data_IF_122936163769
#
_entry.id   IF_122936163769
#
_cell.length_a   1.000
_cell.length_b   1.000
_cell.length_c   1.000
_cell.angle_alpha   90.00
_cell.angle_beta   90.00
_cell.angle_gamma   90.00
#
_symmetry.space_group_name_H-M   'P 1'
#
loop_
_entity.id
_entity.type
_entity.pdbx_description
1 polymer ?
#
# COMPACT_ATOMS: atom_id res chain seq x y z
N UNK A 1 23.61 1.71 0.20
CA UNK A 1 23.46 2.42 -0.35
C UNK A 1 22.50 2.17 -1.16
N UNK A 2 21.31 2.33 -0.99
CA UNK A 2 19.98 2.19 -2.23
C UNK A 2 18.88 2.86 -1.17
N UNK A 3 18.54 4.03 -1.83
CA UNK A 3 17.92 5.63 -1.30
C UNK A 3 16.23 4.89 -2.13
N UNK A 4 15.36 4.73 -1.57
CA UNK A 4 14.14 5.37 -1.29
C UNK A 4 13.41 5.07 -2.87
N UNK A 5 12.58 4.25 -2.39
CA UNK A 5 11.65 4.07 -3.83
C UNK A 5 10.70 4.60 -3.43
N UNK A 6 10.27 5.93 -3.16
CA UNK A 6 9.68 6.98 -2.94
C UNK A 6 8.41 6.79 -3.85
N UNK A 7 7.27 6.15 -4.17
CA UNK A 7 6.37 6.64 -5.14
C UNK A 7 5.91 8.04 -5.12
N UNK A 8 6.61 8.90 -5.67
CA UNK A 8 6.18 10.25 -6.04
C UNK A 8 4.61 10.41 -6.89
N UNK A 9 3.75 10.33 -6.29
CA UNK A 9 2.62 10.76 -6.85
C UNK A 9 2.82 12.29 -7.50
N UNK A 10 2.99 12.72 -8.08
CA UNK A 10 3.16 14.09 -9.32
C UNK A 10 2.24 14.75 -9.62
N UNK A 11 1.43 15.61 -8.90
CA UNK A 11 0.29 16.30 -9.00
C UNK A 11 0.68 16.77 -10.32
N UNK A 12 0.49 16.59 -11.52
CA UNK A 12 0.74 17.68 -13.00
C UNK A 12 -0.09 18.74 -12.72
N UNK A 13 0.32 20.16 -12.58
CA UNK A 13 -0.22 20.78 -12.73
C UNK A 13 0.00 20.86 -14.23
N UNK A 14 -0.92 22.04 -15.52
CA UNK A 14 -0.64 22.52 -16.47
C UNK A 14 0.49 22.54 -17.19
N UNK A 15 1.52 22.26 -17.02
CA UNK A 15 3.06 22.10 -18.14
C UNK A 15 3.77 20.98 -18.35
N UNK A 16 3.30 20.68 -19.20
CA UNK A 16 4.17 19.32 -20.05
C UNK A 16 5.46 19.24 -20.18
N UNK A 17 6.30 18.59 -19.21
CA UNK A 17 7.67 18.72 -19.72
C UNK A 17 8.16 17.23 -18.69
N UNK A 18 8.85 16.37 -19.85
CA UNK A 18 8.56 14.65 -19.53
C UNK A 18 10.06 14.13 -18.44
N UNK A 19 9.61 13.19 -17.83
CA UNK A 19 10.66 12.15 -17.82
C UNK A 19 10.69 10.53 -18.32
N UNK A 20 11.22 10.62 -19.43
CA UNK A 20 11.63 9.20 -19.96
C UNK A 20 12.15 8.44 -18.48
N UNK A 21 11.42 7.61 -18.20
CA UNK A 21 11.93 6.49 -16.43
C UNK A 21 12.76 5.59 -17.39
N UNK A 22 13.79 5.66 -17.55
CA UNK A 22 15.04 4.77 -17.96
C UNK A 22 15.35 4.29 -16.05
N UNK A 23 14.73 2.66 -16.09
CA UNK A 23 15.16 1.95 -15.21
C UNK A 23 16.27 1.08 -15.34
N UNK A 24 17.52 1.62 -14.97
CA UNK A 24 19.03 1.02 -15.23
C UNK A 24 19.13 0.36 -13.86
N UNK A 25 18.88 -1.53 -13.62
CA UNK A 25 19.55 -2.15 -12.84
C UNK A 25 21.10 -1.73 -12.88
N UNK A 26 21.80 -1.43 -11.92
CA UNK A 26 23.74 -1.78 -12.34
C UNK A 26 23.36 -2.47 -11.57
N UNK A 27 23.89 -4.00 -11.55
CA UNK A 27 24.67 -4.79 -11.35
C UNK A 27 26.19 -4.23 -10.62
N UNK A 28 27.05 -3.85 -9.89
CA UNK A 28 27.87 -3.36 -9.33
C UNK A 28 29.17 -4.61 -9.63
N UNK A 29 30.14 -4.22 -10.57
CA UNK A 29 31.10 -5.38 -10.79
C UNK A 29 32.77 -4.29 -10.68
N UNK A 30 33.37 -4.69 -9.62
CA UNK A 30 34.54 -4.35 -9.29
C UNK A 30 35.66 -3.50 -10.50
N UNK A 31 36.19 -2.40 -10.39
CA UNK A 31 37.26 -2.08 -11.03
C UNK A 31 38.45 -2.45 -11.72
N UNK A 32 38.39 -2.95 -12.84
CA UNK A 32 39.28 -3.20 -13.35
C UNK A 32 40.01 -2.21 -14.77
N UNK A 33 40.92 -1.28 -14.78
CA UNK A 33 41.24 -0.35 -15.56
C UNK A 33 42.00 -1.09 -16.71
N UNK A 34 40.90 -0.85 -17.91
CA UNK A 34 41.80 -1.29 -19.62
C UNK A 34 41.40 -0.15 -20.31
N UNK A 35 42.13 0.47 -20.27
CA UNK A 35 42.51 1.99 -20.86
C UNK A 35 42.29 1.24 -22.60
N UNK A 36 41.29 0.77 -23.10
CA UNK A 36 41.07 0.17 -24.55
C UNK A 36 40.54 1.68 -25.35
N UNK A 37 41.17 1.75 -26.10
CA UNK A 37 40.78 3.48 -27.04
C UNK A 37 39.23 2.59 -27.72
N UNK A 38 37.85 2.82 -26.93
CA UNK A 38 36.67 2.67 -27.97
C UNK A 38 36.77 3.69 -28.67
N UNK A 39 36.53 3.92 -30.28
CA UNK A 39 36.43 4.83 -31.09
C UNK A 39 34.65 4.96 -30.47
N UNK A 40 34.19 5.97 -30.32
CA UNK A 40 32.71 6.53 -30.18
C UNK A 40 32.23 5.52 -31.70
N UNK A 41 31.31 4.54 -31.45
CA UNK A 41 30.19 3.89 -32.16
C UNK A 41 29.35 5.28 -32.42
N UNK A 42 29.77 6.26 -33.66
CA UNK A 42 28.17 6.66 -33.66
C UNK A 42 27.52 6.29 -34.76
N UNK A 43 26.36 5.60 -33.88
CA UNK A 43 25.54 5.03 -34.60
C UNK A 43 24.74 6.20 -34.78
N UNK A 44 24.95 6.50 -36.40
CA UNK A 44 24.13 7.45 -36.84
C UNK A 44 23.15 6.79 -37.73
N UNK A 45 21.64 6.60 -36.48
CA UNK A 45 20.59 6.37 -37.24
C UNK A 45 20.20 7.63 -38.27
N UNK A 46 20.00 8.11 -38.76
CA UNK A 46 19.72 9.46 -39.59
C UNK A 46 18.48 9.36 -39.23
N UNK A 47 17.62 10.89 -38.57
CA UNK A 47 16.03 10.97 -38.23
C UNK A 47 15.45 10.35 -39.33
N UNK A 48 14.56 9.78 -39.35
CA UNK A 48 13.35 9.80 -40.06
C UNK A 48 12.38 10.76 -39.92
N UNK A 49 12.24 11.56 -40.95
CA UNK A 49 12.03 12.76 -41.36
C UNK A 49 10.59 12.99 -40.88
N UNK A 50 9.70 12.14 -41.24
CA UNK A 50 8.13 12.06 -40.82
C UNK A 50 8.35 11.82 -39.26
N UNK A 51 8.64 10.83 -38.71
CA UNK A 51 8.91 10.85 -37.08
C UNK A 51 9.26 11.83 -36.32
N UNK A 52 10.23 12.63 -36.60
CA UNK A 52 10.49 13.86 -36.14
C UNK A 52 9.91 15.27 -36.66
N UNK A 53 9.25 15.53 -37.54
CA UNK A 53 8.12 16.10 -37.83
C UNK A 53 7.11 15.96 -36.59
N UNK A 54 6.51 14.48 -36.79
CA UNK A 54 5.33 14.39 -35.24
C UNK A 54 6.06 14.60 -33.86
N UNK A 55 7.12 13.87 -33.64
CA UNK A 55 7.36 14.24 -32.80
C UNK A 55 7.45 15.42 -31.78
N UNK A 56 7.85 16.73 -33.16
CA UNK A 56 8.06 18.30 -32.63
C UNK A 56 6.71 18.54 -33.06
N UNK A 57 5.91 18.18 -33.35
CA UNK A 57 4.59 18.65 -33.67
C UNK A 57 4.21 19.43 -34.62
N UNK A 58 5.46 19.15 -35.74
CA UNK A 58 5.18 20.42 -37.07
C UNK A 58 4.41 19.25 -37.87
N UNK A 59 2.94 19.20 -37.75
CA UNK A 59 1.94 18.65 -38.50
C UNK A 59 2.16 19.37 -40.18
N UNK A 60 2.24 20.28 -40.40
CA UNK A 60 2.55 20.75 -41.62
C UNK A 60 3.58 20.22 -42.59
N UNK A 61 5.00 19.68 -42.19
CA UNK A 61 5.88 19.24 -42.33
C UNK A 61 5.78 17.54 -42.81
N UNK A 62 5.08 17.46 -42.03
CA UNK A 62 4.50 15.89 -41.84
C UNK A 62 3.49 15.57 -42.83
N UNK A 63 2.50 16.25 -42.93
CA UNK A 63 1.56 16.40 -44.09
C UNK A 63 2.80 16.82 -45.64
N UNK A 64 3.19 17.25 -45.69
CA UNK A 64 3.98 18.11 -46.96
C UNK A 64 4.78 16.58 -47.10
N UNK A 65 5.47 16.04 -45.95
CA UNK A 65 6.25 14.66 -46.13
C UNK A 65 5.57 13.37 -47.12
N UNK A 66 4.41 13.41 -46.50
CA UNK A 66 3.38 11.88 -46.88
C UNK A 66 2.73 12.44 -48.46
N UNK A 67 2.64 13.77 -48.32
CA UNK A 67 1.86 14.02 -50.06
C UNK A 67 3.42 13.70 -50.75
N UNK A 68 5.05 14.28 -50.24
CA UNK A 68 5.65 13.60 -51.42
C UNK A 68 6.45 11.92 -51.74
N UNK A 69 5.60 11.39 -51.02
CA UNK A 69 5.07 9.91 -50.98
C UNK A 69 6.22 8.94 -49.72
N UNK A 70 6.55 9.91 -48.74
CA UNK A 70 7.06 9.25 -47.33
C UNK A 70 6.33 7.88 -47.28
N UNK A 71 6.24 7.25 -46.61
CA UNK A 71 5.70 6.26 -46.34
C UNK A 71 4.82 6.22 -44.16
N UNK A 72 3.86 6.21 -43.87
CA UNK A 72 3.10 6.38 -42.80
C UNK A 72 3.90 5.00 -42.01
N UNK A 73 4.13 3.82 -42.44
CA UNK A 73 4.78 2.91 -41.65
C UNK A 73 6.12 2.78 -41.61
N UNK A 74 7.16 3.81 -41.43
CA UNK A 74 8.04 4.13 -40.99
C UNK A 74 8.51 3.85 -39.04
N UNK A 75 8.96 3.33 -39.20
CA UNK A 75 9.78 3.48 -37.65
C UNK A 75 11.22 4.40 -36.68
N UNK A 76 11.16 5.03 -35.98
CA UNK A 76 11.97 4.97 -35.51
C UNK A 76 12.84 4.08 -34.35
N UNK A 77 14.34 4.07 -33.96
CA UNK A 77 14.77 3.01 -33.23
C UNK A 77 14.39 2.24 -32.46
N UNK A 78 13.44 2.93 -31.90
CA UNK A 78 12.51 1.99 -30.75
C UNK A 78 11.26 1.55 -30.99
N UNK A 79 10.74 1.35 -32.58
CA UNK A 79 9.76 0.86 -32.97
C UNK A 79 8.64 1.94 -32.92
N UNK A 80 8.92 3.45 -32.76
CA UNK A 80 7.24 4.11 -32.43
C UNK A 80 7.30 4.61 -34.03
N UNK A 81 6.34 4.52 -34.38
CA UNK A 81 5.34 5.41 -35.58
C UNK A 81 5.42 6.98 -35.31
N UNK A 82 4.88 7.97 -36.78
CA UNK A 82 4.44 8.91 -36.04
C UNK A 82 2.81 8.60 -35.64
N UNK A 83 1.95 7.71 -35.93
CA UNK A 83 0.76 7.65 -35.53
C UNK A 83 0.90 7.63 -33.15
N UNK A 84 1.96 6.87 -33.31
CA UNK A 84 1.97 6.94 -31.91
C UNK A 84 2.60 8.38 -31.28
N UNK A 85 3.09 9.25 -32.03
CA UNK A 85 3.28 10.97 -31.50
C UNK A 85 1.97 11.35 -32.19
N UNK A 86 1.23 11.13 -33.25
CA UNK A 86 -0.15 12.17 -33.14
C UNK A 86 -0.64 11.80 -31.76
N UNK A 87 -0.84 10.03 -31.89
CA UNK A 87 -1.74 10.05 -30.53
C UNK A 87 -1.21 10.39 -29.36
N UNK A 88 -0.44 10.39 -28.98
CA UNK A 88 0.20 10.94 -27.92
C UNK A 88 0.33 12.69 -27.67
N UNK A 89 0.51 13.24 -28.78
CA UNK A 89 -0.03 14.49 -28.45
C UNK A 89 -1.10 14.86 -28.59
N UNK A 90 -2.33 13.89 -28.91
CA UNK A 90 -4.02 14.41 -29.14
C UNK A 90 -4.19 14.54 -30.44
N UNK A 91 -3.46 14.63 -31.64
CA UNK A 91 -3.67 15.57 -32.71
C UNK A 91 -4.50 14.18 -33.43
N UNK A 92 -5.70 14.35 -33.41
CA UNK A 92 -6.78 13.62 -34.48
C UNK A 92 -6.77 13.49 -35.68
N UNK A 93 -6.97 14.61 -36.43
CA UNK A 93 -6.87 15.26 -37.82
C UNK A 93 -5.40 14.54 -38.05
N UNK A 94 -4.07 14.28 -37.71
CA UNK A 94 -2.79 13.92 -38.19
C UNK A 94 -3.11 12.50 -37.71
N UNK A 95 -3.46 11.99 -37.10
CA UNK A 95 -3.73 10.36 -36.27
C UNK A 95 -4.75 9.80 -37.80
N UNK A 96 -5.93 10.52 -37.91
CA UNK A 96 -6.45 9.59 -39.27
C UNK A 96 -5.93 10.17 -40.09
N UNK A 97 -5.49 11.06 -40.64
CA UNK A 97 -4.44 11.12 -41.91
C UNK A 97 -3.24 10.39 -42.24
N UNK A 98 -2.84 10.07 -41.62
CA UNK A 98 -1.40 8.75 -41.06
C UNK A 98 -2.23 7.34 -41.45
N UNK A 99 -3.48 7.07 -40.74
CA UNK A 99 -4.20 5.51 -40.93
C UNK A 99 -4.86 5.74 -41.97
N UNK A 100 -5.15 6.74 -42.89
CA UNK A 100 -5.77 7.04 -44.01
C UNK A 100 -4.25 6.71 -45.52
N UNK A 101 -3.46 6.72 -45.00
CA UNK A 101 -2.32 7.23 -45.76
C UNK A 101 -1.50 5.85 -45.76
N UNK A 102 -2.20 4.74 -44.75
CA UNK A 102 -1.38 3.08 -44.39
C UNK A 102 -0.87 2.92 -43.33
N UNK A 103 -0.68 4.04 -42.47
CA UNK A 103 -0.31 3.57 -41.02
C UNK A 103 -1.24 2.58 -40.16
N UNK A 104 -0.27 1.23 -39.68
CA UNK A 104 -1.00 0.49 -38.69
C UNK A 104 -1.78 0.51 -37.61
N UNK A 105 -2.70 0.94 -37.28
CA UNK A 105 -3.14 1.42 -35.91
C UNK A 105 -2.63 0.37 -35.10
N UNK A 106 -2.11 -0.38 -35.20
CA UNK A 106 -1.91 -1.96 -34.23
C UNK A 106 -0.18 -1.96 -34.46
N UNK A 107 0.33 -1.06 -34.48
CA UNK A 107 1.94 -1.10 -34.67
C UNK A 107 2.03 -0.55 -33.25
N UNK A 108 3.43 -1.66 -33.26
CA UNK A 108 3.50 -1.76 -31.76
C UNK A 108 5.21 -0.90 -31.91
N UNK A 109 5.74 -0.42 -30.22
CA UNK A 109 7.28 -0.18 -29.91
C UNK A 109 7.93 -0.84 -29.70
N UNK A 110 9.29 -1.18 -29.38
CA UNK A 110 9.59 -2.02 -28.42
C UNK A 110 9.24 -2.27 -26.64
N UNK A 111 8.44 -1.44 -26.37
CA UNK A 111 7.54 -0.95 -25.09
C UNK A 111 6.22 -2.13 -25.38
N UNK A 112 5.76 -2.86 -26.44
CA UNK A 112 4.76 -3.21 -27.06
C UNK A 112 3.14 -2.09 -26.57
N UNK A 113 4.12 -0.79 -26.84
CA UNK A 113 2.97 0.22 -27.18
C UNK A 113 2.06 0.53 -28.34
N UNK A 114 1.00 0.82 -28.50
CA UNK A 114 0.44 1.28 -29.68
C UNK A 114 0.14 2.48 -29.59
N UNK A 115 -0.70 3.35 -30.55
CA UNK A 115 -1.43 4.74 -30.77
C UNK A 115 -2.55 4.76 -29.93
N UNK A 116 -3.46 3.56 -29.80
CA UNK A 116 -4.43 3.47 -28.69
C UNK A 116 -3.96 3.33 -27.09
N UNK A 117 -3.33 2.15 -26.78
CA UNK A 117 -2.46 2.25 -25.76
C UNK A 117 -2.25 4.48 -25.01
N UNK A 118 -1.49 5.17 -25.94
CA UNK A 118 -1.40 6.42 -25.77
C UNK A 118 -2.21 7.59 -25.67
N UNK A 119 -3.34 6.93 -26.76
CA UNK A 119 -4.72 7.61 -26.22
C UNK A 119 -5.22 7.23 -24.67
N UNK A 120 -5.28 6.19 -24.50
CA UNK A 120 -5.71 5.66 -23.24
C UNK A 120 -5.37 5.97 -21.77
N UNK A 121 -3.98 6.56 -22.52
CA UNK A 121 -2.93 6.73 -21.50
C UNK A 121 -3.53 8.49 -21.16
N UNK A 122 -3.67 8.81 -22.48
CA UNK A 122 -4.16 10.56 -22.31
C UNK A 122 -5.52 10.74 -21.61
N UNK A 123 -6.13 9.73 -22.09
CA UNK A 123 -7.46 9.69 -21.48
C UNK A 123 -8.46 10.04 -22.73
N UNK A 124 -8.35 10.77 -24.09
CA UNK A 124 -8.68 10.98 -25.22
C UNK A 124 -9.64 10.25 -25.80
N UNK A 125 -11.46 10.19 -24.84
CA UNK A 125 -12.20 9.90 -25.91
C UNK A 125 -12.37 9.55 -27.32
N UNK A 126 -11.95 10.92 -27.91
CA UNK A 126 -11.98 11.26 -29.22
C UNK A 126 -11.03 10.40 -29.83
N UNK A 127 -10.03 10.32 -29.67
CA UNK A 127 -8.64 9.69 -30.32
C UNK A 127 -8.97 8.05 -30.40
N UNK A 128 -9.55 7.44 -28.77
CA UNK A 128 -9.31 6.36 -28.58
C UNK A 128 -10.67 5.53 -29.52
N UNK A 129 -12.18 6.93 -29.25
CA UNK A 129 -13.03 6.29 -30.18
C UNK A 129 -12.37 6.07 -31.96
N UNK A 130 -11.88 7.12 -32.42
CA UNK A 130 -11.33 6.98 -33.33
C UNK A 130 -10.53 6.03 -34.13
N UNK A 131 -9.51 5.69 -33.52
CA UNK A 131 -8.60 4.30 -33.15
C UNK A 131 -9.35 3.21 -33.72
N UNK A 132 -10.34 2.83 -32.43
CA UNK A 132 -11.20 1.99 -32.45
C UNK A 132 -11.53 1.39 -33.64
N UNK A 133 -12.78 2.94 -33.95
CA UNK A 133 -13.15 2.34 -35.57
C UNK A 133 -12.30 2.65 -36.73
N UNK A 134 -11.29 2.57 -36.38
CA UNK A 134 -10.30 2.46 -38.00
C UNK A 134 -10.14 0.80 -38.14
N UNK A 135 -10.14 0.46 -36.45
CA UNK A 135 -9.88 -1.06 -36.57
C UNK A 135 -8.75 -1.26 -35.55
N UNK A 136 -8.16 -0.18 -34.82
CA UNK A 136 -7.22 -0.98 -33.46
C UNK A 136 -7.75 -1.83 -32.59
N UNK A 137 -6.87 -2.74 -31.81
CA UNK A 137 -6.94 -3.73 -31.46
C UNK A 137 -6.75 -3.34 -30.13
N UNK A 138 -7.73 -3.51 -29.37
CA UNK A 138 -7.93 -3.00 -27.90
C UNK A 138 -7.37 -3.56 -26.83
N UNK A 139 -7.02 -5.19 -27.02
CA UNK A 139 -6.73 -6.42 -26.26
C UNK A 139 -4.94 -6.20 -26.42
N UNK A 140 -4.35 -5.25 -27.56
CA UNK A 140 -2.71 -5.32 -27.15
C UNK A 140 -2.27 -4.68 -26.61
N UNK A 141 -1.47 -5.57 -25.24
CA UNK A 141 -0.78 -4.79 -24.18
C UNK A 141 0.63 -4.67 -24.23
N UNK A 142 1.15 -4.02 -23.67
CA UNK A 142 2.66 -3.40 -23.39
C UNK A 142 3.20 -4.92 -22.92
N UNK A 143 4.46 -5.00 -22.93
CA UNK A 143 5.64 -6.40 -22.93
C UNK A 143 5.15 -6.83 -20.76
N UNK A 144 4.73 -5.63 -20.30
CA UNK A 144 4.56 -5.25 -19.11
C UNK A 144 3.06 -6.36 -18.84
N UNK A 145 2.57 -6.61 -19.70
CA UNK A 145 1.15 -6.96 -19.89
C UNK A 145 -0.06 -5.77 -19.35
N UNK A 146 0.46 -5.06 -19.35
CA UNK A 146 -0.78 -3.47 -19.31
C UNK A 146 -1.63 -3.28 -20.68
N UNK A 147 -2.55 -3.48 -20.52
CA UNK A 147 -3.54 -3.12 -21.47
C UNK A 147 -4.26 -1.78 -21.59
N UNK A 148 -5.09 -1.50 -22.65
CA UNK A 148 -5.12 -0.08 -22.68
C UNK A 148 -6.44 0.81 -21.70
N UNK A 149 -7.10 -0.90 -21.19
CA UNK A 149 -8.23 -0.66 -20.41
C UNK A 149 -7.74 -0.67 -18.98
N UNK A 150 -6.36 -1.18 -18.62
CA UNK A 150 -5.80 -1.18 -17.43
C UNK A 150 -5.44 0.60 -17.03
N UNK A 151 -4.53 0.73 -18.10
CA UNK A 151 -4.35 2.29 -18.22
C UNK A 151 -4.91 3.27 -17.98
N UNK A 152 -6.50 3.00 -19.17
CA UNK A 152 -7.49 3.71 -18.50
C UNK A 152 -8.17 3.82 -17.50
N UNK A 153 -8.22 3.01 -16.50
CA UNK A 153 -8.78 2.54 -15.42
C UNK A 153 -7.89 3.01 -14.41
N UNK A 154 -6.69 2.71 -14.36
CA UNK A 154 -5.37 3.76 -13.98
C UNK A 154 -5.26 5.31 -13.85
N UNK A 155 -5.81 5.80 -14.85
CA UNK A 155 -5.75 7.08 -14.98
C UNK A 155 -6.94 7.97 -14.89
N UNK A 156 -8.21 6.83 -14.34
CA UNK A 156 -9.87 7.66 -14.39
C UNK A 156 -10.38 7.89 -15.14
N UNK A 157 -10.34 7.61 -16.34
CA UNK A 157 -11.01 8.28 -17.94
C UNK A 157 -12.58 7.17 -17.92
N UNK A 158 -13.52 6.99 -16.98
CA UNK A 158 -14.59 5.77 -17.50
C UNK A 158 -15.25 5.85 -18.66
N UNK A 159 -15.36 7.03 -19.28
CA UNK A 159 -15.44 6.71 -20.85
C UNK A 159 -14.82 6.32 -21.74
N UNK A 160 -13.01 6.26 -21.12
CA UNK A 160 -12.25 5.53 -21.95
C UNK A 160 -12.61 3.97 -22.27
N UNK A 161 -12.56 3.80 -20.45
CA UNK A 161 -12.65 2.63 -20.07
C UNK A 161 -14.23 1.75 -20.81
N UNK A 162 -15.34 2.25 -21.02
CA UNK A 162 -16.67 2.42 -21.64
C UNK A 162 -15.74 1.39 -23.11
N UNK A 163 -15.44 2.84 -23.65
CA UNK A 163 -15.39 2.81 -25.28
C UNK A 163 -14.49 1.49 -25.66
N UNK A 164 -13.51 1.12 -24.69
CA UNK A 164 -12.70 0.00 -24.99
C UNK A 164 -13.53 -1.73 -24.79
N UNK A 165 -14.13 -1.41 -23.53
CA UNK A 165 -15.29 -2.74 -23.30
C UNK A 165 -15.92 -2.75 -24.10
N UNK A 166 -16.51 -1.89 -24.71
CA UNK A 166 -17.62 -2.30 -26.03
C UNK A 166 -17.07 -2.46 -27.13
N UNK A 167 -15.71 -2.03 -27.32
CA UNK A 167 -14.72 -2.37 -28.60
C UNK A 167 -14.13 -3.84 -28.39
N UNK A 168 -14.75 -4.22 -27.10
CA UNK A 168 -14.32 -5.96 -27.12
C UNK A 168 -12.86 -6.55 -25.93
N UNK A 169 -12.81 -5.08 -25.45
CA UNK A 169 -11.00 -5.69 -24.38
C UNK A 169 -11.67 -6.36 -23.12
N UNK A 170 -11.01 -7.03 -22.85
CA UNK A 170 -11.31 -8.42 -21.72
C UNK A 170 -11.10 -7.40 -20.19
N UNK A 171 -12.47 -7.19 -19.45
CA UNK A 171 -12.45 -6.59 -18.57
C UNK A 171 -11.12 -7.23 -17.26
N UNK A 172 -11.17 -8.42 -17.71
CA UNK A 172 -10.46 -9.25 -16.50
C UNK A 172 -8.99 -9.46 -17.11
N UNK A 173 -8.55 -8.80 -17.99
CA UNK A 173 -7.26 -9.03 -18.60
C UNK A 173 -5.81 -8.86 -17.35
N UNK A 174 -5.28 -9.34 -17.31
CA UNK A 174 -4.43 -9.34 -16.29
C UNK A 174 -2.94 -9.04 -16.69
N UNK A 175 -2.64 -7.59 -15.92
CA UNK A 175 -0.86 -7.02 -16.40
C UNK A 175 -0.42 -7.69 -14.99
N UNK A 176 1.08 -6.91 -15.06
CA UNK A 176 1.92 -7.51 -14.03
C UNK A 176 1.90 -7.75 -12.92
N UNK A 177 2.05 -9.10 -12.34
CA UNK A 177 1.42 -9.64 -10.66
C UNK A 177 0.12 -9.49 -10.47
N UNK A 178 -0.73 -10.14 -12.18
CA UNK A 178 -2.19 -10.45 -12.10
C UNK A 178 -2.71 -9.84 -11.64
N UNK A 179 -2.39 -7.99 -11.73
CA UNK A 179 -3.90 -7.14 -11.60
C UNK A 179 -4.67 -6.88 -12.91
N UNK A 180 -5.80 -6.87 -12.18
CA UNK A 180 -6.44 -6.34 -12.94
C UNK A 180 -7.00 -4.93 -13.05
N UNK A 181 -7.55 -4.13 -14.15
CA UNK A 181 -8.21 -2.79 -14.37
C UNK A 181 -9.42 -2.24 -13.23
N UNK A 182 -9.99 -3.46 -12.42
CA UNK A 182 -10.81 -3.09 -11.39
C UNK A 182 -9.98 -2.81 -10.24
N UNK A 183 -8.75 -3.55 -10.22
CA UNK A 183 -7.58 -2.98 -9.13
C UNK A 183 -7.25 -2.22 -9.41
N UNK A 184 -7.16 -1.92 -10.21
CA UNK A 184 -5.98 -0.32 -10.15
C UNK A 184 -6.75 0.64 -10.14
N UNK A 185 -8.44 0.60 -10.75
CA UNK A 185 -9.48 2.00 -10.44
C UNK A 185 -9.53 1.98 -8.86
N UNK A 186 -9.98 0.55 -8.39
CA UNK A 186 -10.10 0.74 -6.80
C UNK A 186 -8.84 1.38 -6.17
N UNK A 187 -7.00 1.44 -6.78
CA UNK A 187 -6.36 1.64 -6.17
C UNK A 187 -5.65 3.32 -6.06
N UNK A 188 -6.64 3.92 -7.32
CA UNK A 188 -6.76 5.30 -7.22
C UNK A 188 -7.94 6.07 -7.21
N UNK A 189 -8.68 5.48 -6.47
CA UNK A 189 -10.18 6.32 -5.90
C UNK A 189 -10.61 6.33 -7.66
N UNK A 190 -11.07 5.81 -8.21
CA UNK A 190 -11.71 6.25 -9.35
C UNK A 190 -13.00 5.41 -9.81
N UNK A 191 -14.05 5.65 -8.51
CA UNK A 191 -15.49 4.88 -8.84
C UNK A 191 -15.93 4.90 -9.89
N UNK A 192 -15.64 6.13 -10.90
CA UNK A 192 -16.78 5.67 -11.79
C UNK A 192 -16.34 4.73 -13.09
N UNK A 193 -14.79 4.81 -12.72
CA UNK A 193 -14.62 3.36 -13.35
C UNK A 193 -14.83 2.23 -12.99
N UNK A 194 -14.40 2.10 -11.84
CA UNK A 194 -14.90 0.67 -11.02
C UNK A 194 -16.82 0.43 -11.84
N UNK A 195 -17.32 1.27 -11.13
CA UNK A 195 -18.84 1.27 -11.65
C UNK A 195 -18.89 0.79 -13.41
N UNK A 196 -18.08 1.36 -14.39
CA UNK A 196 -18.11 0.58 -15.72
C UNK A 196 -17.67 -0.40 -16.03
N UNK A 197 -16.40 -0.53 -15.00
CA UNK A 197 -15.87 -1.70 -15.11
C UNK A 197 -16.76 -3.09 -14.56
N UNK A 198 -17.81 -3.11 -13.60
CA UNK A 198 -18.36 -4.02 -13.11
C UNK A 198 -19.53 -4.10 -14.02
N UNK A 199 -20.12 -3.11 -14.17
CA UNK A 199 -21.15 -2.75 -15.81
C UNK A 199 -20.63 -4.13 -16.72
N UNK A 200 -19.75 -3.85 -16.93
CA UNK A 200 -19.12 -5.30 -18.26
C UNK A 200 -18.45 -6.58 -17.62
N UNK A 201 -18.73 -6.86 -16.69
CA UNK A 201 -18.47 -7.91 -16.52
C UNK A 201 -17.47 -8.11 -15.50
N UNK A 202 -16.93 -7.17 -14.81
CA UNK A 202 -15.08 -7.40 -14.82
C UNK A 202 -15.50 -8.69 -13.07
N UNK A 203 -14.28 -9.23 -13.15
CA UNK A 203 -14.69 -10.22 -11.85
C UNK A 203 -14.50 -9.73 -10.83
N UNK A 204 -15.22 -8.98 -9.43
CA UNK A 204 -14.72 -8.80 -8.19
C UNK A 204 -14.18 -9.34 -7.19
N UNK A 205 -14.19 -10.80 -7.51
CA UNK A 205 -13.12 -12.09 -7.10
C UNK A 205 -11.95 -12.20 -7.65
N UNK A 206 -11.53 -11.55 -8.60
CA UNK A 206 -9.95 -11.67 -9.00
C UNK A 206 -9.23 -11.68 -8.16
N UNK A 207 -7.94 -12.29 -8.05
CA UNK A 207 -7.09 -11.82 -6.71
C UNK A 207 -5.73 -11.61 -7.77
N UNK A 208 -5.10 -10.62 -7.46
CA UNK A 208 -3.66 -10.95 -7.63
C UNK A 208 -2.50 -12.15 -7.10
N UNK A 209 -1.47 -11.73 -8.26
CA UNK A 209 -0.51 -13.55 -8.18
C UNK A 209 -0.18 -13.04 -6.85
N UNK A 210 0.20 -14.29 -6.02
CA UNK A 210 0.84 -14.78 -4.89
C UNK A 210 2.68 -14.72 -5.27
N UNK A 211 3.24 -13.82 -4.10
CA UNK A 211 4.98 -14.04 -4.57
C UNK A 211 5.46 -13.81 -3.28
N UNK A 212 6.96 -14.11 -2.89
CA UNK A 212 7.27 -14.05 -1.79
C UNK A 212 8.48 -13.33 -1.62
N UNK A 213 8.28 -12.80 -0.44
CA UNK A 213 9.94 -12.31 0.07
C UNK A 213 10.31 -12.52 1.63
N UNK A 214 12.04 -12.72 1.09
CA UNK A 214 12.82 -12.91 2.17
C UNK A 214 13.07 -11.56 3.06
N UNK A 215 12.61 -11.47 4.20
CA UNK A 215 12.21 -10.19 4.80
C UNK A 215 13.04 -10.75 6.45
N UNK A 216 14.20 -9.69 7.18
CA UNK A 216 14.92 -10.01 8.20
C UNK A 216 14.06 -9.40 9.28
N UNK A 217 14.28 -10.43 10.08
CA UNK A 217 13.77 -9.42 11.47
C UNK A 217 14.63 -8.92 12.26
N UNK A 218 14.93 -7.87 12.96
CA UNK A 218 15.98 -7.37 14.08
C UNK A 218 15.89 -8.57 15.50
N UNK A 219 17.48 -9.11 15.50
CA UNK A 219 18.51 -8.38 14.68
C UNK A 219 19.03 -8.84 13.46
N UNK A 220 18.90 -8.14 12.74
CA UNK A 220 19.04 -8.79 11.24
C UNK A 220 20.44 -9.12 11.00
N UNK A 221 20.68 -9.62 11.61
CA UNK A 221 22.39 -10.11 11.45
C UNK A 221 22.32 -11.78 11.81
N UNK A 222 21.15 -12.24 11.94
CA UNK A 222 20.79 -13.43 12.31
C UNK A 222 20.24 -14.40 11.13
N UNK A 223 20.58 -15.46 10.38
CA UNK A 223 19.84 -16.36 9.05
C UNK A 223 18.69 -16.54 9.74
N UNK A 224 18.82 -16.82 11.43
CA UNK A 224 17.46 -17.83 11.63
C UNK A 224 16.34 -16.65 11.81
N UNK A 225 16.65 -15.32 12.06
CA UNK A 225 15.55 -14.01 11.68
C UNK A 225 15.18 -13.69 9.88
N UNK A 226 15.42 -14.79 9.88
CA UNK A 226 14.99 -14.69 7.87
C UNK A 226 13.45 -15.27 8.13
N UNK A 227 12.83 -14.22 7.40
CA UNK A 227 11.26 -15.10 6.95
C UNK A 227 10.50 -15.04 5.37
N UNK A 228 10.28 -15.79 4.89
CA UNK A 228 9.48 -15.53 3.94
C UNK A 228 8.47 -14.88 3.87
N UNK A 229 8.33 -14.45 3.55
CA UNK A 229 6.62 -13.30 4.04
C UNK A 229 6.03 -13.39 2.63
N UNK A 230 4.97 -14.16 2.69
CA UNK A 230 3.68 -14.19 1.26
C UNK A 230 3.51 -12.95 1.00
N UNK A 231 2.98 -12.35 -0.52
CA UNK A 231 2.54 -11.07 -0.31
C UNK A 231 1.46 -11.26 -1.67
N UNK A 232 0.37 -10.53 -2.32
CA UNK A 232 -0.23 -10.38 -3.00
C UNK A 232 -1.63 -11.70 -2.78
N UNK A 233 -2.27 -11.85 -3.83
CA UNK A 233 -4.01 -12.13 -3.27
C UNK A 233 -4.41 -11.70 -3.01
N UNK A 234 -4.66 -9.95 -3.42
CA UNK A 234 -5.47 -9.26 -2.77
C UNK A 234 -6.51 -8.98 -3.89
N UNK A 235 -7.76 -8.53 -3.70
CA UNK A 235 -8.45 -8.46 -4.40
C UNK A 235 -8.78 -6.83 -4.87
N UNK A 236 -9.91 -6.71 -5.74
CA UNK A 236 -9.96 -4.42 -5.52
C UNK A 236 -10.83 -4.26 -4.34
N UNK A 237 -11.26 -5.10 -3.31
CA UNK A 237 -12.14 -4.37 -2.34
C UNK A 237 -10.82 -4.15 -1.18
N UNK A 238 -9.63 -5.17 -1.06
CA UNK A 238 -8.28 -4.80 -0.36
C UNK A 238 -7.34 -3.65 -0.86
N UNK A 239 -7.48 -3.52 -2.36
CA UNK A 239 -6.88 -2.39 -2.72
C UNK A 239 -7.80 -1.44 -2.20
N UNK A 240 -8.87 -0.53 -2.54
CA UNK A 240 -10.26 0.36 -1.63
C UNK A 240 -9.71 0.67 -0.20
N UNK A 241 -9.75 -0.33 -0.05
CA UNK A 241 -9.63 -0.86 1.71
C UNK A 241 -8.18 -0.30 2.48
N UNK A 242 -7.18 0.17 1.53
CA UNK A 242 -5.70 0.26 1.60
C UNK A 242 -5.60 1.65 1.04
N UNK A 243 -6.20 1.76 0.28
CA UNK A 243 -6.33 3.42 -0.19
C UNK A 243 -7.57 4.68 0.26
N UNK A 244 -8.59 4.05 1.37
CA UNK A 244 -9.53 4.35 1.95
C UNK A 244 -10.55 4.64 1.15
N UNK A 245 -10.91 4.21 -0.11
CA UNK A 245 -12.04 4.68 -0.98
C UNK A 245 -12.93 3.72 -1.09
N UNK A 246 -14.12 4.56 -0.07
CA UNK A 246 -15.38 4.25 0.21
C UNK A 246 -16.30 4.23 -0.85
N UNK A 247 -16.38 4.77 -1.71
CA UNK A 247 -16.79 4.99 -3.28
C UNK A 247 -16.70 3.69 -3.84
N UNK A 248 -15.55 3.14 -4.18
CA UNK A 248 -15.24 2.15 -4.59
C UNK A 248 -15.52 0.81 -3.98
N UNK A 249 -15.23 0.86 -2.87
CA UNK A 249 -16.00 -0.16 -1.84
C UNK A 249 -17.53 -0.40 -1.51
N UNK A 250 -18.29 0.92 -1.67
CA UNK A 250 -19.69 0.48 -1.47
C UNK A 250 -19.91 -0.41 -2.90
N UNK A 251 -19.19 -0.04 -4.09
CA UNK A 251 -19.47 -0.39 -5.28
C UNK A 251 -19.25 -1.94 -5.34
N UNK A 252 -18.24 -2.26 -5.16
CA UNK A 252 -17.26 -3.73 -5.05
C UNK A 252 -18.31 -4.64 -3.71
N UNK A 253 -18.98 -3.81 -2.60
CA UNK A 253 -19.80 -4.92 -2.08
C UNK A 253 -21.09 -4.89 -2.89
N UNK A 254 -21.44 -4.33 -3.13
CA UNK A 254 -22.82 -3.91 -4.18
C UNK A 254 -22.94 -5.26 -5.52
N UNK A 255 -21.57 -5.36 -5.52
CA UNK A 255 -21.59 -6.14 -6.73
C UNK A 255 -20.56 -7.75 -6.30
N UNK A 256 -21.14 -7.97 -4.95
CA UNK A 256 -20.58 -9.42 -4.11
C UNK A 256 -19.24 -9.33 -3.80
N UNK A 257 -18.77 -8.69 -3.94
CA UNK A 257 -17.80 -8.99 -2.95
C UNK A 257 -16.85 -9.32 -2.16
N UNK A 258 -16.16 -10.58 -1.69
CA UNK A 258 -16.75 -10.95 -0.36
C UNK A 258 -15.56 -10.15 1.02
N UNK A 259 -16.66 -9.88 1.87
CA UNK A 259 -16.19 -8.77 3.13
C UNK A 259 -14.61 -9.27 3.85
N UNK A 260 -15.12 -10.28 3.90
CA UNK A 260 -13.68 -11.25 4.98
C UNK A 260 -13.30 -11.98 4.29
N UNK A 261 -12.62 -12.07 2.82
CA UNK A 261 -11.73 -12.58 1.91
C UNK A 261 -10.09 -11.71 2.74
N UNK A 262 -9.58 -12.89 2.57
CA UNK A 262 -7.88 -12.14 3.29
C UNK A 262 -6.79 -12.71 2.20
N UNK A 263 -6.04 -11.67 2.06
CA UNK A 263 -4.75 -11.64 0.91
C UNK A 263 -3.58 -12.77 1.55
N UNK A 264 -2.52 -13.03 1.11
CA UNK A 264 -1.71 -14.15 0.84
C UNK A 264 -0.75 -14.09 2.60
N UNK A 265 -1.17 -12.93 2.90
CA UNK A 265 -0.89 -12.17 4.79
C UNK A 265 -1.92 -12.77 5.54
N UNK A 266 -3.01 -13.33 5.82
CA UNK A 266 -4.20 -13.16 5.84
C UNK A 266 -5.01 -12.30 6.25
N UNK A 267 -4.37 -10.78 6.04
CA UNK A 267 -5.03 -9.34 5.81
C UNK A 267 -6.17 -9.54 5.75
N UNK A 268 -7.25 -8.90 5.93
CA UNK A 268 -8.73 -8.30 5.39
C UNK A 268 -9.11 -7.24 4.90
N UNK A 269 -9.53 -6.80 4.31
CA UNK A 269 -10.10 -5.65 3.58
C UNK A 269 -10.36 -4.64 5.14
N UNK A 270 -10.83 -4.97 6.33
CA UNK A 270 -11.10 -3.99 7.47
C UNK A 270 -10.02 -4.22 8.26
N UNK A 271 -8.60 -4.83 8.14
CA UNK A 271 -7.80 -4.67 8.71
C UNK A 271 -6.40 -3.56 8.30
N UNK A 272 -6.63 -3.63 6.25
CA UNK A 272 -6.30 -3.12 5.82
C UNK A 272 -6.73 -1.64 6.07
N UNK A 273 -7.87 -1.31 6.04
CA UNK A 273 -8.68 -0.09 6.71
C UNK A 273 -8.13 0.65 7.87
N UNK A 274 -8.27 -0.37 8.95
CA UNK A 274 -7.50 0.24 9.91
C UNK A 274 -5.95 0.52 10.22
N UNK A 275 -5.42 -0.27 9.17
CA UNK A 275 -3.59 -0.27 9.35
C UNK A 275 -3.76 1.38 8.77
N UNK A 276 -4.55 2.06 7.62
CA UNK A 276 -4.45 3.20 6.70
C UNK A 276 -5.01 3.84 7.62
N UNK A 277 -5.95 4.00 8.65
CA UNK A 277 -6.35 4.63 9.53
C UNK A 277 -8.04 5.35 8.83
N UNK A 278 -8.61 5.03 7.94
CA UNK A 278 -9.94 5.14 7.28
C UNK A 278 -11.20 4.84 8.17
N UNK A 279 -11.16 5.76 9.31
CA UNK A 279 -12.10 5.16 10.62
C UNK A 279 -13.78 4.90 9.14
N UNK A 280 -14.29 5.53 8.65
CA UNK A 280 -15.41 5.83 7.76
C UNK A 280 -15.21 4.40 7.27
N UNK A 281 -14.41 4.11 6.26
CA UNK A 281 -14.22 3.01 5.84
C UNK A 281 -14.45 1.48 6.33
N UNK A 282 -13.56 1.40 7.27
CA UNK A 282 -13.72 0.68 8.89
C UNK A 282 -15.32 0.55 9.13
N UNK A 283 -15.84 1.79 9.07
CA UNK A 283 -17.43 1.75 9.81
C UNK A 283 -17.92 1.20 8.80
N UNK A 284 -18.16 1.44 7.44
CA UNK A 284 -18.80 0.93 6.25
C UNK A 284 -18.35 -0.48 6.46
N UNK A 285 -17.29 -0.90 6.54
CA UNK A 285 -17.38 -2.28 6.57
C UNK A 285 -17.98 -3.22 7.30
N UNK A 286 -17.86 -2.64 8.81
CA UNK A 286 -18.42 -3.32 9.98
C UNK A 286 -19.82 -3.66 9.63
N UNK A 287 -20.53 -2.83 9.27
CA UNK A 287 -21.96 -2.30 8.57
C UNK A 287 -22.42 -3.68 7.39
N UNK A 288 -21.51 -3.93 6.99
CA UNK A 288 -21.63 -5.21 5.49
C UNK A 288 -21.30 -6.30 6.20
N UNK A 289 -21.28 -6.50 7.53
CA UNK A 289 -20.74 -7.18 8.18
C UNK A 289 -19.68 -7.92 8.06
N UNK A 290 -18.16 -7.48 8.25
CA UNK A 290 -16.86 -7.61 8.14
C UNK A 290 -16.89 -8.50 9.59
N UNK A 291 -15.66 -9.05 9.49
CA UNK A 291 -15.96 -9.28 11.13
C UNK A 291 -14.79 -8.96 11.66
N UNK A 292 -15.20 -8.76 12.62
CA UNK A 292 -13.91 -7.13 13.74
C UNK A 292 -12.51 -7.89 13.91
N UNK A 293 -12.77 -9.00 14.84
CA UNK A 293 -11.92 -10.11 15.15
C UNK A 293 -11.17 -10.87 13.87
N UNK A 294 -11.36 -10.39 12.72
CA UNK A 294 -10.34 -10.77 11.73
C UNK A 294 -8.54 -10.33 11.94
N UNK A 295 -8.18 -11.33 12.45
CA UNK A 295 -6.31 -11.49 12.59
C UNK A 295 -5.66 -12.41 11.97
N UNK A 296 -5.79 -12.81 10.81
CA UNK A 296 -5.38 -13.92 9.94
C UNK A 296 -3.73 -13.54 10.14
N UNK A 297 -3.22 -12.58 10.04
CA UNK A 297 -2.22 -11.49 10.49
C UNK A 297 -1.34 -11.49 11.42
N UNK A 298 -1.76 -11.57 12.30
CA UNK A 298 -1.41 -12.19 13.52
C UNK A 298 -1.71 -10.93 14.52
N UNK A 299 -2.80 -9.96 13.89
CA UNK A 299 -3.58 -8.64 14.84
C UNK A 299 -4.69 -8.34 14.49
N UNK A 300 -5.64 -8.17 14.96
CA UNK A 300 -6.85 -7.56 14.87
C UNK A 300 -6.87 -5.85 14.05
N UNK A 301 -7.85 -5.52 13.75
CA UNK A 301 -8.80 -4.06 13.64
C UNK A 301 -8.07 -3.20 14.84
N UNK A 302 -8.76 -3.78 15.75
CA UNK A 302 -9.07 -3.14 17.60
C UNK A 302 -7.18 -2.87 17.91
N UNK A 303 -6.37 -4.28 17.46
CA UNK A 303 -4.87 -3.52 17.70
C UNK A 303 -4.89 -2.43 17.24
N UNK A 304 -4.53 -2.23 15.93
CA UNK A 304 -4.44 -0.94 14.75
C UNK A 304 -5.26 0.05 15.31
N UNK A 305 -6.25 -0.18 15.91
CA UNK A 305 -6.73 1.48 16.39
C UNK A 305 -6.40 1.51 17.68
N UNK A 306 -6.01 1.06 18.77
CA UNK A 306 -5.34 1.12 19.70
C UNK A 306 -3.71 1.60 19.13
N UNK A 307 -3.28 0.84 18.44
CA UNK A 307 -1.66 1.43 18.09
C UNK A 307 -1.88 2.83 17.35
N UNK A 308 -2.63 3.24 16.75
CA UNK A 308 -3.30 4.46 15.80
C UNK A 308 -3.80 5.78 16.83
N UNK A 309 -3.82 5.47 18.34
CA UNK A 309 -4.88 6.12 18.80
C UNK A 309 -5.95 6.64 18.38
N UNK A 310 -6.73 5.78 18.07
CA UNK A 310 -8.11 6.03 17.31
C UNK A 310 -9.04 5.48 18.37
N UNK A 311 -9.61 6.54 19.28
CA UNK A 311 -10.98 6.12 20.27
C UNK A 311 -12.22 5.56 19.25
N UNK A 312 -12.63 6.68 17.94
CA UNK A 312 -13.53 6.24 17.33
C UNK A 312 -13.57 4.75 16.55
N UNK A 313 -12.50 4.11 15.70
CA UNK A 313 -12.54 3.62 15.16
C UNK A 313 -12.57 2.17 16.56
N UNK A 314 -11.50 2.26 17.66
CA UNK A 314 -11.87 1.00 18.66
C UNK A 314 -13.49 1.20 19.14
N UNK A 315 -13.89 2.03 19.19
CA UNK A 315 -15.33 2.01 19.88
C UNK A 315 -15.99 1.45 18.69
N UNK A 316 -16.06 1.86 17.31
CA UNK A 316 -16.69 1.04 16.28
C UNK A 316 -16.71 -0.55 16.26
N UNK A 317 -15.44 -0.78 16.31
CA UNK A 317 -14.81 -2.01 16.29
C UNK A 317 -15.78 -2.87 17.44
N UNK A 318 -15.96 -2.19 18.67
CA UNK A 318 -16.11 -3.02 19.71
C UNK A 318 -17.50 -2.94 19.90
N UNK A 319 -18.46 -1.93 19.97
CA UNK A 319 -19.56 -2.07 19.41
C UNK A 319 -20.10 -2.80 18.50
N UNK A 320 -19.72 -3.33 17.58
CA UNK A 320 -20.02 -4.35 16.71
C UNK A 320 -18.96 -5.87 16.86
N UNK A 321 -19.11 -5.79 18.02
CA UNK A 321 -18.50 -7.72 18.52
C UNK A 321 -17.26 -7.69 18.88
N UNK A 322 -16.56 -6.82 18.39
CA UNK A 322 -14.87 -7.15 18.45
C UNK A 322 -14.65 -7.19 19.91
N UNK A 323 -13.14 -8.77 20.21
CA UNK A 323 -12.97 -9.19 21.51
C UNK A 323 -12.00 -7.88 21.99
N UNK A 324 -12.08 -7.45 23.02
CA UNK A 324 -11.24 -7.13 23.75
C UNK A 324 -10.26 -7.65 24.46
N UNK A 325 -10.43 -8.86 24.51
CA UNK A 325 -9.45 -9.65 24.92
C UNK A 325 -8.50 -10.26 23.85
N UNK A 326 -8.79 -10.43 22.36
CA UNK A 326 -7.87 -10.99 21.67
C UNK A 326 -6.46 -10.37 21.80
N UNK A 327 -5.33 -11.61 21.34
CA UNK A 327 -4.00 -11.01 21.43
C UNK A 327 -3.49 -11.26 20.40
N UNK A 328 -2.79 -10.76 20.33
CA UNK A 328 -1.49 -10.50 19.29
C UNK A 328 -0.82 -12.00 19.22
N UNK A 329 -0.88 -12.22 18.47
CA UNK A 329 -0.67 -13.59 18.04
C UNK A 329 0.74 -14.00 16.59
N UNK A 330 1.05 -12.99 16.28
CA UNK A 330 2.50 -12.65 15.12
C UNK A 330 2.39 -11.44 15.35
N UNK A 331 4.10 -11.38 15.23
CA UNK A 331 4.57 -10.09 14.63
C UNK A 331 5.10 -9.29 13.32
N UNK A 332 5.50 -8.41 13.08
CA UNK A 332 5.33 -7.50 11.69
C UNK A 332 6.33 -7.98 11.09
N UNK A 333 6.75 -8.54 10.24
CA UNK A 333 8.04 -8.55 9.68
C UNK A 333 8.44 -6.88 8.67
N UNK A 334 9.64 -6.72 8.80
CA UNK A 334 9.79 -5.24 8.38
C UNK A 334 10.93 -5.88 7.72
N UNK A 335 11.85 -4.78 6.48
CA UNK A 335 12.58 -4.46 5.77
C UNK A 335 13.61 -3.75 6.45
N UNK A 336 14.76 -4.18 6.51
CA UNK A 336 16.15 -3.39 6.81
C UNK A 336 15.95 -2.01 6.74
N UNK A 337 16.05 -1.16 7.97
CA UNK A 337 16.04 0.34 8.07
C UNK A 337 14.85 0.88 7.21
N UNK A 338 13.64 0.11 7.49
CA UNK A 338 12.53 1.06 7.68
C UNK A 338 11.87 1.69 9.02
N UNK A 339 11.18 2.39 8.68
CA UNK A 339 10.75 3.80 9.82
C UNK A 339 9.64 3.23 9.76
N UNK A 340 8.92 1.97 9.22
CA UNK A 340 7.59 2.03 9.09
C UNK A 340 7.43 1.38 10.50
N UNK A 341 6.20 1.46 10.97
CA UNK A 341 5.68 0.98 12.44
C UNK A 341 5.51 -0.24 12.10
N UNK A 342 5.59 -1.10 13.29
CA UNK A 342 5.42 -2.63 13.24
C UNK A 342 5.33 -2.99 15.06
N UNK A 343 3.88 -4.22 14.97
CA UNK A 343 4.24 -5.27 16.00
C UNK A 343 5.42 -5.77 16.34
N UNK A 344 6.05 -5.64 17.22
CA UNK A 344 7.58 -5.73 17.80
C UNK A 344 7.38 -7.66 18.27
N UNK A 345 8.19 -8.14 18.29
CA UNK A 345 8.22 -9.23 18.54
C UNK A 345 7.46 -9.69 20.55
N UNK A 346 8.36 -8.39 21.04
CA UNK A 346 7.45 -8.13 22.50
C UNK A 346 5.98 -7.70 22.95
N UNK A 347 5.47 -7.84 21.83
CA UNK A 347 3.85 -7.61 21.92
C UNK A 347 3.16 -8.89 21.62
N UNK A 348 3.79 -10.08 20.88
CA UNK A 348 3.13 -11.14 21.04
C UNK A 348 2.60 -11.46 21.90
N UNK A 349 1.10 -12.42 21.98
CA UNK A 349 0.52 -12.60 23.23
C UNK A 349 0.17 -11.13 23.92
N UNK A 350 0.07 -9.88 23.94
CA UNK A 350 -0.68 -9.13 24.33
C UNK A 350 -1.93 -8.44 24.32
N UNK A 351 -2.96 -8.08 25.26
CA UNK A 351 -4.06 -8.04 24.83
C UNK A 351 -4.44 -6.32 24.29
N UNK A 352 -5.71 -5.99 24.02
CA UNK A 352 -5.70 -4.61 23.49
C UNK A 352 -5.92 -3.68 24.82
N UNK A 353 -6.29 -4.16 26.17
CA UNK A 353 -5.96 -3.13 27.36
C UNK A 353 -4.62 -3.21 27.78
N UNK A 354 -3.65 -4.41 27.59
CA UNK A 354 -2.35 -4.05 27.99
C UNK A 354 -1.98 -3.32 27.05
N UNK A 355 -2.28 -3.01 25.41
CA UNK A 355 -1.86 -2.55 24.50
C UNK A 355 -1.71 -1.30 24.96
N UNK A 356 -3.38 -0.74 24.98
CA UNK A 356 -3.65 0.55 25.63
C UNK A 356 -3.27 1.45 26.70
N UNK A 357 -2.92 0.52 27.68
CA UNK A 357 -1.69 0.51 28.93
C UNK A 357 -0.56 0.79 28.18
N UNK A 358 0.01 -0.19 27.74
CA UNK A 358 1.59 0.48 27.28
C UNK A 358 1.75 1.69 26.23
N UNK A 359 1.13 1.83 25.52
CA UNK A 359 0.74 3.51 24.66
C UNK A 359 0.07 4.25 25.58
N UNK A 360 -0.09 4.36 27.07
CA UNK A 360 -0.92 5.21 27.79
C UNK A 360 -1.92 6.02 27.46
N UNK A 361 -2.95 5.07 27.41
CA UNK A 361 -3.78 5.69 26.47
C UNK A 361 -5.37 5.27 27.58
N UNK A 362 -5.53 6.50 28.66
CA UNK A 362 -6.61 5.64 29.45
C UNK A 362 -7.91 5.61 28.78
N UNK A 363 -8.13 6.78 28.44
CA UNK A 363 -9.61 6.93 27.32
C UNK A 363 -10.33 5.11 26.29
N UNK A 364 -8.88 4.80 25.98
CA UNK A 364 -9.20 3.18 25.36
C UNK A 364 -9.49 2.30 26.78
N UNK A 365 -8.26 2.11 27.32
CA UNK A 365 -8.57 1.45 28.47
C UNK A 365 -10.02 1.48 28.96
N UNK A 366 -10.28 2.29 29.72
CA UNK A 366 -11.83 2.57 30.01
C UNK A 366 -12.55 2.16 29.08
N UNK A 367 -12.81 2.27 27.68
CA UNK A 367 -13.91 1.71 26.55
C UNK A 367 -13.58 0.06 26.31
N UNK A 368 -12.20 -0.46 26.37
CA UNK A 368 -12.05 -1.79 26.54
C UNK A 368 -13.00 -2.63 27.64
N UNK A 369 -12.52 -1.40 29.09
CA UNK A 369 -13.23 -2.29 29.96
C UNK A 369 -15.14 -2.74 29.92
N UNK A 370 -15.16 -1.54 29.76
CA UNK A 370 -16.73 -1.06 29.39
C UNK A 370 -17.31 -2.39 28.46
N UNK A 371 -16.41 -2.76 27.58
CA UNK A 371 -16.76 -3.79 26.53
C UNK A 371 -16.07 -5.51 27.45
N UNK A 372 -15.94 -5.48 27.80
CA UNK A 372 -15.43 -6.81 29.39
C UNK A 372 -13.93 -7.12 28.87
N UNK A 373 -12.82 -6.24 28.31
CA UNK A 373 -11.40 -6.07 28.35
C UNK A 373 -11.22 -6.95 29.92
N UNK A 374 -10.58 -7.82 29.99
CA UNK A 374 -9.63 -8.26 31.46
C UNK A 374 -8.49 -7.24 31.95
N UNK A 375 -8.55 -6.07 33.02
CA UNK A 375 -7.61 -5.59 33.35
C UNK A 375 -6.50 -6.18 34.26
N UNK A 376 -6.96 -7.52 34.47
CA UNK A 376 -5.63 -8.43 35.21
C UNK A 376 -5.02 -9.28 34.56
N UNK A 377 -5.21 -9.02 33.62
CA UNK A 377 -4.36 -10.05 32.09
C UNK A 377 -2.62 -9.68 32.74
N UNK A 378 -1.85 -10.76 32.68
CA UNK A 378 -0.72 -10.96 32.89
C UNK A 378 0.13 -10.97 31.19
N UNK A 379 0.94 -10.21 31.02
CA UNK A 379 1.44 -9.97 29.67
C UNK A 379 2.85 -10.99 29.35
N UNK A 380 2.90 -12.31 28.93
CA UNK A 380 4.10 -12.93 28.86
C UNK A 380 4.67 -13.01 27.87
N UNK A 381 6.18 -12.17 27.57
CA UNK A 381 6.44 -11.99 26.05
C UNK A 381 7.70 -12.98 26.19
N UNK A 382 7.78 -13.72 25.24
CA UNK A 382 9.28 -14.44 25.12
C UNK A 382 10.05 -14.11 23.69
N UNK A 383 10.59 -13.55 23.42
CA UNK A 383 11.39 -12.82 22.01
C UNK A 383 12.71 -12.48 22.05
N UNK A 384 13.21 -12.44 21.04
CA UNK A 384 14.62 -12.31 20.40
C UNK A 384 14.93 -11.24 20.27
N UNK A 385 15.78 -10.44 21.20
CA UNK A 385 16.24 -8.71 21.73
C UNK A 385 17.21 -8.77 20.82
N UNK A 386 17.47 -7.07 20.65
CA UNK A 386 19.00 -7.06 20.57
C UNK A 386 19.69 -6.78 21.68
N UNK A 387 20.97 -7.39 21.69
CA UNK A 387 22.22 -7.25 22.46
C UNK A 387 23.36 -6.88 22.04
N UNK A 388 23.59 -5.28 22.47
CA UNK A 388 24.68 -4.26 21.81
C UNK A 388 24.59 -4.48 20.04
N UNK A 389 25.40 -3.87 20.31
CA UNK A 389 25.75 -4.03 18.06
C UNK A 389 25.15 -4.76 17.38
N UNK A 390 25.43 -6.28 17.60
CA UNK A 390 24.79 -7.22 16.68
C UNK A 390 24.77 -8.30 17.74
N UNK A 391 24.61 -8.58 18.79
CA UNK A 391 24.12 -9.36 19.41
C UNK A 391 22.71 -10.03 19.37
N UNK A 392 22.27 -10.90 19.71
CA UNK A 392 21.10 -11.64 19.65
C UNK A 392 20.86 -11.86 21.20
N UNK A 393 19.84 -11.85 21.93
CA UNK A 393 19.32 -11.97 22.86
C UNK A 393 18.09 -12.65 23.79
N UNK A 394 17.46 -14.03 24.19
CA UNK A 394 16.21 -14.10 24.67
C UNK A 394 15.87 -13.53 25.61
N UNK A 395 14.58 -12.49 25.34
CA UNK A 395 14.10 -11.95 26.81
C UNK A 395 12.66 -12.66 26.89
N UNK A 396 12.69 -12.83 27.93
CA UNK A 396 11.15 -12.88 28.76
C UNK A 396 11.12 -11.98 29.88
N UNK A 397 9.72 -11.87 29.66
CA UNK A 397 9.14 -10.85 30.27
C UNK A 397 7.42 -10.68 30.89
N UNK A 398 7.40 -11.04 32.11
CA UNK A 398 6.50 -10.76 32.67
C UNK A 398 5.71 -9.37 32.93
N UNK A 399 4.66 -9.19 32.66
CA UNK A 399 4.15 -7.34 33.03
C UNK A 399 2.46 -7.41 32.95
N UNK A 400 2.50 -6.61 33.94
CA UNK A 400 0.87 -6.42 33.97
C UNK A 400 0.57 -4.95 33.56
N UNK A 401 -0.79 -4.78 33.48
CA UNK A 401 -1.21 -3.17 32.42
C UNK A 401 -0.60 -2.08 33.32
N UNK A 402 -0.32 -2.44 34.98
CA UNK A 402 0.20 -1.49 35.16
C UNK A 402 1.46 -1.07 34.69
N UNK A 403 2.47 -2.00 34.72
CA UNK A 403 3.80 -1.83 34.64
C UNK A 403 4.19 -1.63 33.34
N UNK A 404 3.18 -2.24 32.18
CA UNK A 404 2.98 -1.87 30.73
C UNK A 404 2.59 0.20 30.53
N UNK A 405 1.90 0.50 31.53
CA UNK A 405 1.92 1.75 32.01
C UNK A 405 3.09 2.96 32.40
N UNK A 406 3.88 2.41 33.07
CA UNK A 406 5.24 3.18 33.27
C UNK A 406 6.12 2.32 32.22
N UNK A 407 6.07 1.73 30.78
CA UNK A 407 6.61 1.59 29.93
C UNK A 407 7.74 0.31 29.86
N UNK A 408 7.19 -0.45 31.12
CA UNK A 408 7.67 -1.59 30.73
C UNK A 408 6.98 -2.53 30.26
N UNK A 409 7.63 -4.02 29.75
CA UNK A 409 7.08 -4.99 28.83
C UNK A 409 7.88 -4.60 27.26
N UNK A 410 9.00 -4.81 26.81
CA UNK A 410 9.54 -4.26 25.61
C UNK A 410 10.59 -3.82 25.64
N UNK A 411 11.36 -3.50 24.60
CA UNK A 411 12.25 -2.76 24.01
C UNK A 411 12.19 -0.65 24.58
N UNK A 412 12.99 -0.47 25.29
CA UNK A 412 13.27 1.25 25.60
C UNK A 412 12.91 1.66 23.86
N UNK A 413 11.73 2.77 23.80
CA UNK A 413 11.24 3.57 22.55
C UNK A 413 10.64 3.23 21.69
N UNK A 414 10.31 1.37 22.02
CA UNK A 414 9.10 1.20 21.05
C UNK A 414 7.87 2.02 21.36
N UNK A 415 7.22 2.11 20.11
CA UNK A 415 6.56 3.20 19.68
C UNK A 415 5.10 3.02 19.10
N UNK A 416 4.06 3.64 19.37
CA UNK A 416 3.08 3.41 18.69
C UNK A 416 2.92 4.04 17.43
N UNK A 417 1.88 4.19 16.42
CA UNK A 417 2.02 4.41 15.51
C UNK A 417 1.64 6.21 15.26
N UNK A 418 1.25 6.78 16.04
CA UNK A 418 1.04 8.17 16.55
C UNK A 418 1.17 7.98 18.14
N UNK A 419 1.89 9.15 18.25
CA UNK A 419 2.70 9.12 19.64
C UNK A 419 1.92 10.28 20.28
N UNK A 420 1.48 10.67 21.53
CA UNK A 420 0.99 11.65 22.36
C UNK A 420 2.01 12.74 22.36
N UNK A 421 1.38 14.33 22.61
CA UNK A 421 1.88 15.23 22.60
C UNK A 421 2.59 14.74 23.99
N UNK A 422 3.85 15.29 23.43
CA UNK A 422 4.99 15.18 24.83
C UNK A 422 4.59 15.96 26.07
N UNK A 423 3.93 17.25 25.99
CA UNK A 423 3.40 18.05 27.27
C UNK A 423 2.35 16.99 27.73
N UNK A 424 1.65 15.81 27.22
CA UNK A 424 0.72 15.31 28.34
C UNK A 424 1.02 14.17 28.78
N UNK A 425 2.20 13.67 28.21
CA UNK A 425 2.76 11.77 28.60
C UNK A 425 2.85 11.66 29.92
N UNK A 426 3.07 12.23 30.80
CA UNK A 426 3.06 12.80 32.08
C UNK A 426 1.92 12.33 32.48
N UNK A 427 0.86 13.37 32.53
CA UNK A 427 -0.47 13.01 32.82
C UNK A 427 -1.18 12.15 32.38
N UNK A 428 -1.07 12.17 31.01
CA UNK A 428 -2.08 10.56 30.55
C UNK A 428 -0.96 8.92 31.20
N UNK A 429 0.10 8.95 31.58
CA UNK A 429 0.84 8.37 32.00
C UNK A 429 -0.15 8.06 33.85
N UNK A 430 -0.04 9.23 34.59
CA UNK A 430 -0.55 8.87 35.73
C UNK A 430 -1.87 8.53 35.70
N UNK A 431 -2.53 8.94 34.41
CA UNK A 431 -3.99 8.76 34.36
C UNK A 431 -4.02 7.01 34.22
N UNK A 432 -3.47 6.38 33.45
CA UNK A 432 -3.50 5.24 32.89
C UNK A 432 -3.10 5.19 34.18
N UNK A 433 -2.01 5.02 34.98
CA UNK A 433 -1.68 3.88 36.42
C UNK A 433 -2.46 4.35 36.97
N UNK A 434 -3.55 5.08 37.34
CA UNK A 434 -4.85 5.65 38.24
C UNK A 434 -5.71 4.42 38.00
N UNK A 435 -5.59 4.33 36.60
CA UNK A 435 -6.94 3.41 36.15
C UNK A 435 -6.44 2.02 36.03
N UNK A 436 -5.47 1.56 36.40
CA UNK A 436 -5.06 0.29 36.37
C UNK A 436 -5.11 0.11 37.72
N UNK A 437 -4.79 0.80 38.76
CA UNK A 437 -4.99 0.90 40.37
C UNK A 437 -6.38 0.52 40.68
N UNK A 438 -7.44 1.02 40.29
CA UNK A 438 -8.84 1.48 40.30
C UNK A 438 -9.00 0.17 39.97
N UNK A 439 -8.92 -0.43 38.60
CA UNK A 439 -9.34 -1.55 38.37
C UNK A 439 -8.44 -3.35 39.39
N UNK A 440 -7.79 -3.27 40.17
CA UNK A 440 -7.30 -4.03 41.15
C UNK A 440 -5.98 -4.93 40.55
N UNK A 441 -5.31 -3.94 39.26
CA UNK A 441 -4.03 -4.72 39.25
C UNK A 441 -3.15 -4.61 40.15
N UNK A 442 -2.91 -5.72 40.48
CA UNK A 442 -1.76 -5.76 42.12
C UNK A 442 -0.65 -4.41 41.98
N UNK A 443 -0.33 -3.64 42.42
CA UNK A 443 0.91 -2.49 42.76
C UNK A 443 1.95 -3.14 43.68
N UNK A 444 1.83 -4.64 43.67
CA UNK A 444 3.26 -5.09 43.96
C UNK A 444 3.61 -6.15 43.50
N UNK A 445 3.02 -6.39 42.12
CA UNK A 445 3.19 -7.38 41.68
C UNK A 445 5.07 -7.26 40.81
N UNK A 446 6.03 -8.22 40.89
CA UNK A 446 7.18 -7.92 40.11
C UNK A 446 7.43 -8.66 38.76
N UNK A 447 8.54 -7.72 37.93
CA UNK A 447 8.69 -8.58 36.82
C UNK A 447 9.51 -9.69 37.26
N UNK A 448 10.52 -10.12 35.94
CA UNK A 448 11.44 -11.47 36.25
C UNK A 448 12.72 -10.64 36.77
N UNK A 449 13.20 -9.60 37.43
CA UNK A 449 14.02 -8.88 37.54
C UNK A 449 13.63 -8.48 39.08
N UNK A 450 12.37 -8.48 39.19
CA UNK A 450 12.27 -8.23 41.02
C UNK A 450 11.61 -6.83 40.82
N UNK A 451 11.78 -6.26 39.83
CA UNK A 451 11.22 -4.88 39.93
C UNK A 451 9.53 -4.57 39.56
N UNK A 452 9.41 -3.44 40.35
CA UNK A 452 8.30 -3.00 40.78
C UNK A 452 7.42 -2.51 39.40
N UNK A 453 6.15 -1.80 39.29
CA UNK A 453 6.01 -0.51 38.82
C UNK A 453 6.76 0.68 38.79
N UNK A 454 6.54 0.89 40.45
CA UNK A 454 7.09 1.85 40.86
C UNK A 454 8.73 2.35 40.96
N UNK A 455 8.94 1.23 40.78
CA UNK A 455 10.92 0.95 40.53
C UNK A 455 11.31 1.11 38.83
N UNK A 456 9.73 1.22 38.14
CA UNK A 456 10.30 1.76 36.49
C UNK A 456 9.51 2.97 36.62
N UNK A 457 8.93 3.70 37.00
CA UNK A 457 8.11 4.74 36.69
C UNK A 457 9.09 6.04 36.49
N UNK A 458 9.16 6.55 35.88
CA UNK A 458 10.01 8.01 35.56
C UNK A 458 9.50 9.53 35.91
N UNK A 459 8.49 9.50 36.31
CA UNK A 459 7.67 10.39 37.02
C UNK A 459 7.30 10.86 37.99
N UNK A 460 7.66 11.60 38.70
CA UNK A 460 8.02 11.80 40.43
C UNK A 460 5.93 11.60 40.57
N UNK A 461 5.55 12.46 40.27
CA UNK A 461 4.03 12.02 40.73
C UNK A 461 3.42 10.75 40.02
N UNK A 462 3.90 9.81 39.62
CA UNK A 462 4.00 8.43 39.39
C UNK A 462 3.95 7.50 40.44
N UNK A 463 5.47 7.45 40.72
CA UNK A 463 5.94 7.36 42.01
C UNK A 463 5.28 7.82 43.29
N UNK A 464 5.11 8.58 43.60
CA UNK A 464 4.33 9.14 44.88
C UNK A 464 3.00 8.71 44.83
N UNK A 465 2.50 8.22 43.76
CA UNK A 465 0.75 7.74 43.38
C UNK A 465 1.01 6.28 44.23
N UNK A 466 2.16 5.98 43.09
CA UNK A 466 2.13 4.11 43.77
C UNK A 466 2.68 3.66 44.95
N UNK A 467 3.88 4.63 45.45
CA UNK A 467 4.07 4.94 47.11
C UNK A 467 3.46 4.78 48.27
N UNK A 468 2.47 5.86 47.97
CA UNK A 468 1.14 5.84 48.73
C UNK A 468 0.14 5.19 48.85
N UNK A 469 -0.37 4.43 47.55
CA UNK A 469 -0.97 3.43 47.48
C UNK A 469 -0.80 1.98 47.94
N UNK A 470 0.57 1.40 47.71
CA UNK A 470 1.10 0.35 48.15
C UNK A 470 0.91 0.36 49.33
N UNK A 471 0.42 0.60 50.64
CA UNK A 471 0.56 0.85 52.08
C UNK A 471 -1.11 0.55 52.49
N UNK A 472 -2.19 1.29 51.18
CA UNK A 472 -3.55 0.75 51.53
C UNK A 472 -4.28 -0.65 51.71
N UNK A 473 -3.69 -1.23 50.85
CA UNK A 473 -4.09 -2.91 50.91
C UNK A 473 -3.29 -3.97 51.41
#
# INVERSE_FOLDING_TARGET
MLKDSRIIVLRFGRNKIFPLLLVLSLVGTTEANLTTSLSPIENSFDPVPLIEAAKSQDWDKLRTLLEQGEQATVTSADGATALHWASYWDNIETAELLINTGADPDAMNDLGATALWNASLNGSEEMVGMLLRKGADPAISLVSGESPVMTAARTGNAKVVELLLMAGADPNATGARGQTALMWASAQHHSAAVSVLLEHGADVHARSETWSQVMAIPPHSDPANQQNVPHGNNTALMFAAREGDVASAKLLVVAGARVNDSNARGTSAIVLAAHSGYRDLVEFLLDVSADPDAAGAGFSALHLAIMRRDDGMARSLLEHGGDPNAQVTNWTALRRASNDWHFHPALVGATPFWLAARFIQPAIMRLLVKHGADPLFVHDADYIGAAGTFGAVRRMEKTTALMAAVGMGGPRGMRAFIEPNPSEVEALTLEAVKLAVELGVDTKAVDQEGRTAADAARYESVVEYLTTNRSRR
#
